data_IF_110358863596
#
_entry.id   IF_110358863596
#
_cell.length_a   1.000
_cell.length_b   1.000
_cell.length_c   1.000
_cell.angle_alpha   90.00
_cell.angle_beta   90.00
_cell.angle_gamma   90.00
#
_symmetry.space_group_name_H-M   'P 1'
#
loop_
_entity.id
_entity.type
_entity.pdbx_description
1 polymer ?
#
# COMPACT_ATOMS: atom_id res chain seq x y z
N UNK A 1 -16.52 65.39 26.04
CA UNK A 1 -15.49 66.74 26.47
C UNK A 1 -14.26 67.32 26.29
N UNK A 2 -14.27 68.79 25.70
CA UNK A 2 -13.10 69.25 24.82
C UNK A 2 -11.20 68.40 25.67
N UNK A 3 -11.49 68.20 26.49
CA UNK A 3 -10.33 67.49 27.55
C UNK A 3 -10.01 66.10 27.77
N UNK A 4 -11.21 65.05 27.40
CA UNK A 4 -10.86 64.18 26.87
C UNK A 4 -10.76 64.05 25.18
N UNK A 5 -10.77 64.83 24.15
CA UNK A 5 -10.79 65.06 23.03
C UNK A 5 -9.08 65.08 23.07
N UNK A 6 -7.98 66.06 24.21
CA UNK A 6 -7.06 65.98 24.06
C UNK A 6 -6.37 65.20 24.82
N UNK A 7 -6.80 64.55 25.76
CA UNK A 7 -6.39 63.57 26.67
C UNK A 7 -5.82 62.23 25.64
N UNK A 8 -6.71 62.22 24.63
CA UNK A 8 -6.70 60.82 23.81
C UNK A 8 -5.56 61.47 22.51
N UNK A 9 -5.77 62.74 22.54
CA UNK A 9 -4.56 63.23 21.32
C UNK A 9 -3.04 63.11 21.78
N UNK A 10 -2.90 63.18 23.11
CA UNK A 10 -1.77 63.32 23.96
C UNK A 10 -1.61 61.81 24.32
N UNK A 11 -2.24 60.79 24.21
CA UNK A 11 -2.13 59.22 24.53
C UNK A 11 -1.65 58.81 23.06
N UNK A 12 -2.26 59.29 22.30
CA UNK A 12 -2.29 58.63 20.85
C UNK A 12 -0.36 59.26 20.51
N UNK A 13 -0.20 60.36 20.76
CA UNK A 13 1.24 60.76 20.28
C UNK A 13 2.04 60.58 20.57
N UNK A 14 2.17 60.13 22.63
CA UNK A 14 2.65 59.09 23.37
C UNK A 14 3.13 58.01 22.75
N UNK A 15 2.02 57.62 22.09
CA UNK A 15 2.03 55.97 21.71
C UNK A 15 3.03 55.77 20.58
N UNK A 16 2.99 56.70 19.76
CA UNK A 16 3.18 57.03 18.18
C UNK A 16 5.10 56.82 18.56
N UNK A 17 5.54 57.96 19.53
CA UNK A 17 6.75 58.33 20.11
C UNK A 17 7.49 56.70 20.42
N UNK A 18 6.30 55.80 21.54
CA UNK A 18 6.81 54.70 22.15
C UNK A 18 6.98 53.93 20.66
N UNK A 19 6.27 53.78 19.79
CA UNK A 19 6.47 52.67 18.79
C UNK A 19 7.93 53.08 17.67
N UNK A 20 7.83 54.68 17.59
CA UNK A 20 9.02 54.76 16.63
C UNK A 20 10.57 54.50 17.66
N UNK A 21 10.56 54.48 19.07
CA UNK A 21 11.78 54.67 19.82
C UNK A 21 11.58 52.88 19.82
N UNK A 22 10.83 52.40 19.65
CA UNK A 22 11.33 50.50 19.86
C UNK A 22 11.56 50.13 18.38
N UNK A 23 10.68 51.01 17.44
CA UNK A 23 11.09 50.25 16.01
C UNK A 23 12.44 50.75 15.74
N UNK A 24 13.36 52.21 16.31
CA UNK A 24 14.81 52.64 16.36
C UNK A 24 15.38 51.85 16.82
N UNK A 25 15.17 51.04 18.07
CA UNK A 25 16.05 50.11 19.37
C UNK A 25 16.08 48.54 18.51
N UNK A 26 14.58 48.87 17.54
CA UNK A 26 15.15 46.79 17.01
C UNK A 26 15.71 47.26 15.97
N UNK A 27 16.18 48.53 15.14
CA UNK A 27 16.80 48.46 14.12
C UNK A 27 18.76 48.90 14.40
N UNK A 28 18.94 49.16 15.53
CA UNK A 28 20.38 49.24 16.22
C UNK A 28 20.71 47.84 16.82
N UNK A 29 19.50 47.37 17.11
CA UNK A 29 19.81 45.74 18.10
C UNK A 29 20.80 45.01 17.29
N UNK A 30 21.92 44.90 17.23
CA UNK A 30 22.81 43.84 16.28
C UNK A 30 22.20 42.30 15.95
N UNK A 31 21.56 41.94 16.94
CA UNK A 31 20.94 40.51 17.45
C UNK A 31 19.63 40.73 16.63
N UNK A 32 19.18 41.21 16.50
CA UNK A 32 17.52 41.34 15.52
C UNK A 32 17.50 41.70 13.90
N UNK A 33 18.85 42.64 14.04
CA UNK A 33 18.90 43.07 12.47
C UNK A 33 19.90 41.81 12.14
N UNK A 34 20.44 40.72 12.94
CA UNK A 34 21.21 39.91 11.89
C UNK A 34 19.77 38.54 12.52
N UNK A 35 18.80 38.52 13.10
CA UNK A 35 17.60 37.72 13.08
C UNK A 35 16.88 38.02 11.91
N UNK A 36 16.65 39.02 11.41
CA UNK A 36 15.47 39.67 10.95
C UNK A 36 15.56 39.08 9.57
N UNK A 37 16.60 39.45 8.63
CA UNK A 37 17.15 38.39 7.48
C UNK A 37 16.85 36.62 7.51
N UNK A 38 17.57 36.20 8.47
CA UNK A 38 17.13 34.84 8.51
C UNK A 38 16.02 34.24 8.86
N UNK A 39 14.73 34.71 9.43
CA UNK A 39 13.61 35.15 9.56
C UNK A 39 12.91 34.74 8.01
N UNK A 40 13.43 36.08 7.31
CA UNK A 40 13.09 36.28 5.86
C UNK A 40 13.36 35.27 5.01
N UNK A 41 15.09 34.87 4.85
CA UNK A 41 15.07 33.89 4.62
C UNK A 41 14.28 32.35 4.48
N UNK A 42 14.46 32.10 5.75
CA UNK A 42 13.38 30.93 6.13
C UNK A 42 11.84 31.25 5.74
N UNK A 43 11.34 31.92 5.69
CA UNK A 43 9.66 32.43 5.48
C UNK A 43 9.98 32.18 3.81
N UNK A 44 10.59 32.60 2.58
CA UNK A 44 10.61 32.35 1.58
C UNK A 44 11.32 30.85 1.15
N UNK A 45 12.18 30.37 1.99
CA UNK A 45 12.22 28.56 1.84
C UNK A 45 10.84 28.15 2.27
N UNK A 46 10.08 28.34 3.15
CA UNK A 46 8.86 27.89 3.69
C UNK A 46 7.95 27.58 2.25
N UNK A 47 7.81 29.43 1.86
CA UNK A 47 7.07 29.27 0.87
C UNK A 47 7.35 28.63 -0.66
N UNK A 48 8.49 28.58 -0.53
CA UNK A 48 9.09 27.83 -2.50
C UNK A 48 8.61 26.26 -1.74
N UNK A 49 9.09 26.10 -0.89
CA UNK A 49 8.50 24.32 0.04
C UNK A 49 6.70 24.43 -0.48
N UNK A 50 6.00 25.08 0.03
CA UNK A 50 5.03 25.18 -0.30
C UNK A 50 4.37 24.88 -1.87
N UNK A 51 4.73 25.64 -2.86
CA UNK A 51 4.66 26.10 -3.72
C UNK A 51 4.92 24.29 -4.69
N UNK A 52 6.11 24.17 -4.08
CA UNK A 52 6.26 22.62 -4.38
C UNK A 52 5.04 21.92 -4.39
N UNK A 53 4.91 21.77 -3.31
CA UNK A 53 4.08 20.56 -2.30
C UNK A 53 2.74 21.19 -3.43
N UNK A 54 2.02 21.88 -3.61
CA UNK A 54 0.96 22.31 -4.04
C UNK A 54 0.99 21.92 -5.67
N UNK A 55 2.17 21.95 -6.49
CA UNK A 55 2.23 21.52 -7.84
C UNK A 55 2.41 20.10 -7.83
N UNK A 56 3.00 19.39 -7.01
CA UNK A 56 3.09 17.95 -6.61
C UNK A 56 1.17 17.35 -6.72
N UNK A 57 0.60 18.13 -5.18
CA UNK A 57 -1.50 17.74 -5.32
C UNK A 57 -1.61 17.73 -6.34
N UNK A 58 -1.54 18.77 -6.86
CA UNK A 58 -2.22 19.04 -8.68
C UNK A 58 -2.21 17.74 -9.73
N UNK A 59 -1.14 17.74 -9.15
CA UNK A 59 -0.10 16.46 -10.73
C UNK A 59 -1.23 15.50 -10.00
N UNK A 60 -0.96 14.94 -8.48
CA UNK A 60 -1.25 13.81 -7.85
C UNK A 60 -3.10 13.93 -8.28
N UNK A 61 -3.92 14.60 -8.13
CA UNK A 61 -5.53 14.67 -8.39
C UNK A 61 -5.33 14.03 -9.95
N UNK A 62 -4.90 14.98 -10.65
CA UNK A 62 -4.84 14.53 -12.32
C UNK A 62 -4.70 13.19 -12.61
N UNK A 63 -3.57 12.43 -12.19
CA UNK A 63 -3.13 11.36 -11.97
C UNK A 63 -4.67 10.65 -11.49
N UNK A 64 -4.86 10.71 -10.46
CA UNK A 64 -6.10 10.09 -9.77
C UNK A 64 -7.33 10.09 -10.80
N UNK A 65 -7.72 11.15 -11.22
CA UNK A 65 -8.84 11.11 -12.30
C UNK A 65 -8.70 10.54 -13.18
N UNK A 66 -7.44 10.37 -14.07
CA UNK A 66 -6.97 9.71 -15.11
C UNK A 66 -7.00 7.60 -14.44
N UNK A 67 -7.21 7.47 -13.55
CA UNK A 67 -7.18 5.94 -13.04
C UNK A 67 -8.57 5.82 -12.80
N UNK A 68 -9.09 6.85 -12.31
CA UNK A 68 -10.49 6.50 -12.35
C UNK A 68 -11.35 6.03 -13.35
N UNK A 69 -11.10 6.98 -14.05
CA UNK A 69 -11.42 6.43 -16.09
C UNK A 69 -10.85 5.57 -16.28
N UNK A 70 -9.78 4.96 -16.04
CA UNK A 70 -9.57 3.78 -16.61
C UNK A 70 -10.19 2.70 -15.75
N UNK A 71 -10.38 2.30 -14.41
CA UNK A 71 -11.26 1.75 -13.53
C UNK A 71 -12.96 1.87 -14.25
N UNK A 72 -13.55 2.58 -14.49
CA UNK A 72 -14.82 2.82 -15.12
C UNK A 72 -14.54 2.25 -16.97
N UNK A 73 -13.18 2.26 -17.08
CA UNK A 73 -13.73 1.49 -18.78
C UNK A 73 -13.09 0.23 -18.67
N UNK A 74 -12.34 -0.04 -17.35
CA UNK A 74 -12.17 -1.75 -17.32
C UNK A 74 -13.63 -2.58 -17.17
N UNK A 75 -13.82 -1.82 -16.40
CA UNK A 75 -15.71 -2.88 -15.47
C UNK A 75 -16.44 -2.40 -16.68
N UNK A 76 -16.29 -1.81 -17.31
CA UNK A 76 -17.09 -1.85 -18.69
C UNK A 76 -16.72 -2.44 -19.85
N UNK A 77 -15.73 -3.19 -20.07
CA UNK A 77 -15.03 -3.90 -20.63
C UNK A 77 -15.31 -5.39 -19.77
N UNK A 78 -15.11 -5.63 -18.92
CA UNK A 78 -15.30 -6.51 -18.18
C UNK A 78 -17.14 -6.83 -18.00
N UNK A 79 -18.00 -6.24 -17.82
CA UNK A 79 -19.49 -6.53 -17.73
C UNK A 79 -19.66 -6.83 -18.99
N UNK A 80 -19.35 -5.83 -20.40
CA UNK A 80 -19.49 -6.70 -21.71
C UNK A 80 -18.65 -8.13 -21.99
N UNK A 81 -17.77 -8.69 -21.35
CA UNK A 81 -17.11 -9.66 -21.57
C UNK A 81 -18.30 -11.49 -21.00
N UNK A 82 -18.45 -10.40 -19.80
CA UNK A 82 -19.43 -11.65 -19.04
C UNK A 82 -20.99 -11.30 -19.58
N UNK A 83 -21.56 -10.14 -20.33
CA UNK A 83 -22.52 -10.46 -21.52
C UNK A 83 -22.43 -11.61 -22.48
N UNK A 84 -21.14 -11.52 -23.28
CA UNK A 84 -20.73 -11.87 -24.41
C UNK A 84 -20.58 -13.28 -23.82
N UNK A 85 -20.15 -14.10 -22.83
CA UNK A 85 -20.31 -14.98 -22.10
C UNK A 85 -21.50 -15.93 -22.07
N UNK A 86 -22.49 -14.96 -21.47
CA UNK A 86 -23.86 -15.81 -21.19
C UNK A 86 -24.72 -15.64 -22.42
N UNK A 87 -24.40 -14.82 -23.29
CA UNK A 87 -25.33 -14.80 -24.29
C UNK A 87 -24.47 -15.49 -25.83
N UNK A 88 -23.17 -16.59 -25.57
CA UNK A 88 -22.96 -17.57 -26.60
C UNK A 88 -24.02 -18.39 -27.68
N UNK A 89 -24.37 -18.49 -28.58
CA UNK A 89 -25.21 -19.16 -29.28
C UNK A 89 -24.77 -20.65 -29.27
N UNK A 90 -25.69 -21.19 -28.60
CA UNK A 90 -25.52 -22.98 -28.66
C UNK A 90 -24.36 -23.59 -29.63
N UNK A 91 -24.25 -22.81 -30.87
CA UNK A 91 -23.20 -24.11 -32.03
C UNK A 91 -22.05 -23.40 -31.51
N UNK A 92 -21.50 -21.87 -30.72
CA UNK A 92 -20.41 -21.53 -30.68
C UNK A 92 -20.09 -21.98 -29.10
N UNK A 93 -20.94 -22.36 -28.75
CA UNK A 93 -20.80 -22.82 -27.19
C UNK A 93 -19.70 -23.99 -27.15
N UNK A 94 -17.92 -23.72 -27.38
CA UNK A 94 -17.63 -25.25 -28.45
C UNK A 94 -16.96 -25.24 -26.43
N UNK A 95 -17.75 -26.95 -26.17
CA UNK A 95 -16.88 -27.64 -24.81
C UNK A 95 -15.49 -27.51 -25.07
N UNK A 96 -14.99 -27.35 -23.67
CA UNK A 96 -13.93 -26.81 -23.07
C UNK A 96 -13.24 -28.51 -22.70
N UNK A 97 -13.13 -29.36 -23.98
CA UNK A 97 -12.66 -30.54 -23.56
C UNK A 97 -10.39 -29.96 -24.05
N UNK A 98 -10.47 -30.25 -22.94
CA UNK A 98 -8.85 -29.73 -23.06
C UNK A 98 -8.37 -31.44 -23.72
N UNK A 99 -7.84 -30.77 -25.07
CA UNK A 99 -7.27 -32.66 -26.11
C UNK A 99 -5.87 -31.72 -26.19
N UNK A 100 -4.77 -32.14 -25.28
CA UNK A 100 -3.48 -32.41 -25.80
C UNK A 100 -3.46 -33.42 -26.44
N UNK A 101 -3.45 -32.94 -27.79
CA UNK A 101 -2.90 -34.33 -28.54
C UNK A 101 -1.92 -33.57 -29.36
N UNK A 102 -0.82 -34.28 -29.44
CA UNK A 102 0.40 -34.07 -29.97
C UNK A 102 0.30 -35.13 -31.04
N UNK A 103 0.83 -34.66 -32.46
CA UNK A 103 0.32 -35.23 -33.42
C UNK A 103 1.59 -36.48 -33.80
N UNK A 104 0.82 -37.81 -34.26
CA UNK A 104 1.80 -38.85 -34.21
C UNK A 104 0.61 -39.30 -35.21
N UNK A 105 1.57 -39.99 -36.42
CA UNK A 105 1.09 -40.55 -38.23
C UNK A 105 0.53 -42.15 -37.43
N UNK A 106 -0.45 -42.75 -37.91
CA UNK A 106 -1.32 -44.28 -38.12
C UNK A 106 0.09 -44.64 -38.39
N UNK A 107 -0.05 -46.91 -37.56
CA UNK A 107 0.17 -47.39 -38.43
C UNK A 107 -0.05 -49.11 -37.65
N UNK A 108 -0.92 -49.41 -38.39
CA UNK A 108 -2.03 -50.90 -37.75
C UNK A 108 -1.16 -52.09 -37.17
N UNK A 109 -1.87 -52.64 -35.92
CA UNK A 109 -1.51 -54.03 -35.47
C UNK A 109 -2.71 -53.94 -34.65
N UNK A 110 -3.86 -54.99 -34.69
CA UNK A 110 -4.45 -56.13 -33.92
C UNK A 110 -4.09 -56.23 -32.28
N UNK A 111 -4.87 -56.19 -32.13
CA UNK A 111 -5.36 -57.53 -31.33
C UNK A 111 -5.45 -57.80 -29.58
N UNK A 112 -6.81 -58.01 -28.60
CA UNK A 112 -6.81 -58.31 -27.21
C UNK A 112 -6.44 -57.91 -25.88
N UNK A 113 -7.91 -57.76 -25.74
CA UNK A 113 -8.28 -57.67 -24.01
C UNK A 113 -7.26 -57.72 -22.84
N UNK A 114 -7.31 -56.53 -21.68
CA UNK A 114 -7.73 -56.83 -20.29
C UNK A 114 -7.65 -55.10 -19.67
N UNK A 115 -9.31 -55.00 -19.07
CA UNK A 115 -9.16 -54.06 -17.92
C UNK A 115 -8.88 -55.08 -16.43
N UNK A 116 -8.70 -54.10 -15.27
CA UNK A 116 -7.99 -52.74 -15.33
C UNK A 116 -7.06 -52.38 -14.05
N UNK A 117 -6.37 -51.46 -14.06
CA UNK A 117 -5.63 -51.45 -12.32
C UNK A 117 -5.70 -49.40 -12.28
N UNK A 118 -6.90 -49.26 -11.99
CA UNK A 118 -7.06 -47.72 -10.81
C UNK A 118 -5.54 -47.50 -10.02
N UNK A 119 -4.14 -46.80 -11.01
CA UNK A 119 -3.20 -46.33 -9.87
C UNK A 119 -3.49 -45.45 -9.58
N UNK A 120 -4.02 -44.82 -8.41
CA UNK A 120 -3.79 -43.53 -7.42
C UNK A 120 -2.86 -42.30 -8.22
N UNK A 121 -3.75 -40.94 -8.37
CA UNK A 121 -3.06 -39.72 -8.78
C UNK A 121 -2.76 -39.59 -7.33
N UNK A 122 -1.55 -39.13 -7.22
CA UNK A 122 -0.90 -38.30 -6.01
C UNK A 122 -1.34 -36.68 -6.14
N UNK A 123 -2.11 -36.22 -4.70
CA UNK A 123 -2.40 -34.61 -4.67
C UNK A 123 -1.31 -33.91 -5.26
N UNK A 124 -1.82 -33.25 -5.92
CA UNK A 124 -1.00 -31.69 -6.55
C UNK A 124 0.17 -31.11 -5.27
N UNK A 125 0.76 -30.92 -5.71
CA UNK A 125 2.00 -30.09 -4.26
C UNK A 125 1.29 -28.93 -4.06
N UNK A 126 0.74 -28.37 -2.49
CA UNK A 126 0.18 -26.62 -2.59
C UNK A 126 1.22 -25.76 -2.84
N UNK A 127 1.22 -25.39 -3.23
CA UNK A 127 1.99 -24.00 -4.22
C UNK A 127 2.77 -22.88 -2.61
N UNK A 128 4.01 -22.97 -2.58
CA UNK A 128 4.54 -22.40 -1.65
C UNK A 128 3.88 -20.93 -0.97
N UNK A 129 4.11 -21.22 0.34
CA UNK A 129 3.38 -19.61 0.51
C UNK A 129 4.72 -18.77 0.86
N UNK A 130 4.41 -17.18 0.66
CA UNK A 130 5.32 -16.15 -0.03
C UNK A 130 5.65 -15.64 1.66
N UNK A 131 7.21 -16.06 1.61
CA UNK A 131 7.54 -15.29 3.18
C UNK A 131 8.65 -14.26 3.03
N UNK A 132 8.76 -13.71 4.08
CA UNK A 132 9.86 -12.14 3.52
C UNK A 132 10.98 -13.06 3.71
N UNK A 133 12.21 -12.03 3.07
CA UNK A 133 13.33 -12.54 2.85
C UNK A 133 14.03 -11.55 4.36
N UNK A 134 15.07 -12.72 4.91
CA UNK A 134 16.03 -12.49 5.84
C UNK A 134 16.55 -10.95 5.38
N UNK A 135 16.83 -9.63 6.73
CA UNK A 135 17.81 -8.80 6.17
C UNK A 135 19.26 -9.29 6.15
N UNK A 136 20.35 -9.06 5.50
CA UNK A 136 21.23 -9.29 5.14
C UNK A 136 22.07 -8.06 6.04
N UNK A 137 23.52 -8.35 6.31
CA UNK A 137 24.05 -7.11 7.02
C UNK A 137 24.58 -6.06 6.25
N UNK A 138 24.82 -6.23 4.65
CA UNK A 138 25.06 -5.14 4.28
C UNK A 138 23.57 -4.45 3.83
N UNK A 139 22.63 -4.62 3.34
CA UNK A 139 21.30 -4.18 3.24
C UNK A 139 20.93 -3.28 4.91
N UNK A 140 21.25 -4.20 5.53
CA UNK A 140 20.98 -3.19 7.33
C UNK A 140 21.82 -2.39 7.49
N UNK A 141 23.62 -2.53 6.92
CA UNK A 141 24.61 -1.42 6.63
C UNK A 141 23.98 0.22 5.84
N UNK A 142 23.15 -0.25 4.91
CA UNK A 142 22.50 1.01 3.80
C UNK A 142 21.26 1.99 4.41
N UNK A 143 20.58 1.31 5.60
CA UNK A 143 19.73 1.96 6.12
C UNK A 143 19.95 3.36 6.86
N UNK A 144 19.35 4.32 7.02
CA UNK A 144 19.90 5.59 7.46
C UNK A 144 20.26 4.91 9.06
N UNK A 145 20.99 6.00 9.40
CA UNK A 145 21.11 5.60 11.06
C UNK A 145 20.46 6.19 12.02
N UNK A 146 19.13 7.46 11.49
CA UNK A 146 18.39 7.68 12.37
C UNK A 146 17.03 6.64 12.31
N UNK A 147 17.06 5.90 10.83
CA UNK A 147 15.92 5.07 10.99
C UNK A 147 16.49 3.93 11.79
N UNK A 148 17.30 3.35 12.11
CA UNK A 148 18.37 1.74 12.96
C UNK A 148 17.82 2.40 14.43
N UNK A 149 18.60 3.59 14.62
CA UNK A 149 18.11 3.73 16.16
C UNK A 149 19.50 2.72 16.81
N UNK A 150 18.98 2.54 17.45
CA UNK A 150 19.63 1.20 18.08
C UNK A 150 19.41 -0.46 18.36
N UNK A 151 18.42 -0.34 16.91
CA UNK A 151 18.14 -1.77 16.65
C UNK A 151 19.72 -2.43 16.04
N UNK A 152 19.30 -4.02 16.39
CA UNK A 152 20.59 -4.14 15.42
C UNK A 152 19.90 -5.31 14.25
N UNK A 153 20.91 -5.52 13.36
CA UNK A 153 20.43 -6.41 12.27
C UNK A 153 19.72 -7.77 12.74
N UNK A 154 20.55 -8.70 13.74
CA UNK A 154 19.59 -10.02 14.61
C UNK A 154 18.25 -9.73 15.13
N UNK A 155 18.05 -8.44 15.42
CA UNK A 155 16.68 -8.12 16.16
C UNK A 155 15.90 -7.89 15.06
N UNK A 156 15.96 -7.55 14.17
CA UNK A 156 15.30 -6.97 13.03
C UNK A 156 14.57 -8.54 12.21
N UNK A 157 15.84 -9.30 12.26
CA UNK A 157 15.73 -10.97 11.38
C UNK A 157 14.82 -11.53 12.20
N UNK A 158 15.02 -11.23 13.77
CA UNK A 158 14.13 -12.45 14.57
C UNK A 158 12.69 -11.80 14.39
N UNK A 159 12.39 -10.43 14.12
CA UNK A 159 10.75 -10.14 14.08
C UNK A 159 10.33 -10.61 12.85
N UNK A 160 11.12 -10.69 11.69
CA UNK A 160 11.19 -10.97 10.35
C UNK A 160 10.36 -12.60 10.52
N UNK A 161 11.37 -13.09 11.36
CA UNK A 161 11.09 -15.17 11.73
C UNK A 161 9.79 -14.73 12.38
N UNK A 162 9.21 -13.94 13.51
CA UNK A 162 7.70 -13.92 13.94
C UNK A 162 6.75 -13.87 12.80
N UNK A 163 7.29 -12.89 12.18
CA UNK A 163 5.85 -12.36 10.67
C UNK A 163 6.01 -13.92 10.31
N UNK A 164 7.09 -14.31 9.67
CA UNK A 164 7.14 -15.21 8.91
C UNK A 164 6.47 -16.45 9.36
N UNK A 165 6.50 -17.04 10.99
CA UNK A 165 5.44 -17.87 11.55
C UNK A 165 4.49 -17.89 11.31
N UNK A 166 4.02 -15.92 11.70
CA UNK A 166 2.48 -15.54 11.68
C UNK A 166 1.74 -16.12 10.66
N UNK A 167 2.45 -15.44 9.16
CA UNK A 167 2.13 -15.91 7.96
C UNK A 167 1.47 -17.42 7.68
N UNK A 168 2.82 -18.41 7.97
CA UNK A 168 2.55 -19.51 7.73
C UNK A 168 1.37 -20.40 8.49
N UNK A 169 1.62 -19.45 9.69
CA UNK A 169 0.52 -20.27 10.22
C UNK A 169 -0.97 -19.77 9.89
N UNK A 170 -0.95 -18.42 9.70
CA UNK A 170 -2.97 -18.26 9.03
C UNK A 170 -2.78 -19.09 7.69
N UNK A 171 -1.82 -18.79 6.85
CA UNK A 171 -2.72 -20.01 5.62
C UNK A 171 -2.08 -21.03 5.28
N UNK A 172 -1.96 -21.87 6.18
CA UNK A 172 -1.70 -23.37 6.74
C UNK A 172 -2.90 -23.89 6.54
N UNK A 173 -3.80 -22.93 7.98
CA UNK A 173 -5.04 -23.17 8.53
C UNK A 173 -5.95 -22.78 7.29
N UNK A 174 -5.75 -21.31 6.56
CA UNK A 174 -6.89 -20.96 5.54
C UNK A 174 -6.72 -22.81 4.06
N UNK A 175 -5.17 -23.26 3.94
CA UNK A 175 -5.51 -24.15 2.71
C UNK A 175 -5.62 -25.55 3.28
N UNK A 176 -5.80 -25.72 4.23
CA UNK A 176 -6.32 -27.29 5.19
C UNK A 176 -8.28 -27.04 4.62
N UNK A 177 -8.41 -28.38 4.48
CA UNK A 177 -9.84 -28.55 3.39
C UNK A 177 -10.49 -28.98 5.47
N UNK A 178 -11.91 -27.84 5.04
CA UNK A 178 -12.65 -27.48 6.51
C UNK A 178 -13.15 -28.95 6.75
N UNK A 179 -13.26 -30.21 5.96
CA UNK A 179 -13.78 -31.93 6.81
C UNK A 179 -12.58 -32.27 7.86
N UNK A 180 -11.46 -32.07 7.46
CA UNK A 180 -9.92 -32.48 7.89
C UNK A 180 -10.11 -31.54 9.35
N UNK A 181 -10.51 -30.47 9.59
CA UNK A 181 -10.18 -29.75 10.41
C UNK A 181 -11.36 -30.00 12.08
N UNK A 182 -10.38 -29.47 13.02
CA UNK A 182 -11.30 -29.42 14.39
C UNK A 182 -12.19 -28.44 14.79
N UNK A 183 -12.92 -28.26 15.52
CA UNK A 183 -13.60 -27.05 15.82
C UNK A 183 -12.95 -25.69 16.06
N UNK A 184 -11.82 -26.23 16.80
CA UNK A 184 -10.89 -25.29 17.54
C UNK A 184 -10.46 -24.37 15.52
N UNK A 185 -9.59 -25.35 15.26
CA UNK A 185 -9.22 -24.79 14.03
C UNK A 185 -10.06 -24.06 12.68
N UNK A 186 -11.25 -24.92 12.65
CA UNK A 186 -12.17 -24.36 11.96
C UNK A 186 -13.04 -22.78 12.65
N UNK A 187 -12.79 -22.61 13.72
CA UNK A 187 -13.39 -21.51 14.22
C UNK A 187 -12.08 -20.03 13.94
N UNK A 188 -10.77 -20.57 13.89
CA UNK A 188 -10.12 -19.69 13.29
C UNK A 188 -9.94 -19.37 11.88
N UNK A 189 -10.41 -20.35 10.74
CA UNK A 189 -10.58 -20.54 9.51
C UNK A 189 -11.45 -19.49 9.48
N UNK A 190 -12.34 -19.02 10.17
CA UNK A 190 -13.57 -18.24 9.92
C UNK A 190 -13.04 -16.85 10.58
N UNK A 191 -12.31 -17.07 11.13
CA UNK A 191 -12.03 -15.73 11.77
C UNK A 191 -10.92 -15.43 10.84
N UNK A 192 -9.88 -16.00 10.04
CA UNK A 192 -9.25 -15.49 9.30
C UNK A 192 -9.82 -14.81 7.54
N UNK A 193 -10.87 -15.94 7.45
CA UNK A 193 -11.65 -15.49 6.26
C UNK A 193 -12.51 -14.61 6.36
N UNK A 194 -13.13 -13.86 7.63
CA UNK A 194 -14.21 -12.46 7.84
C UNK A 194 -13.26 -11.09 8.02
N UNK A 195 -11.58 -11.69 8.39
CA UNK A 195 -10.61 -10.15 7.95
C UNK A 195 -10.19 -10.00 6.74
N UNK A 196 -10.74 -11.13 5.67
CA UNK A 196 -10.26 -10.63 4.33
C UNK A 196 -10.94 -9.53 3.59
N UNK A 197 -10.44 -8.49 3.00
CA UNK A 197 -11.62 -7.22 2.30
C UNK A 197 -11.26 -7.48 0.90
N UNK A 198 -11.72 -6.82 0.28
CA UNK A 198 -11.95 -6.68 -1.18
C UNK A 198 -10.21 -6.22 -1.54
N UNK A 199 -9.55 -5.58 -0.89
CA UNK A 199 -8.33 -4.67 -0.97
C UNK A 199 -7.11 -5.68 -0.80
N UNK A 200 -7.29 -7.04 0.68
CA UNK A 200 -6.24 -8.07 0.88
C UNK A 200 -6.32 -8.91 0.00
N UNK A 201 -7.06 -9.22 -1.30
CA UNK A 201 -7.52 -10.28 -1.92
C UNK A 201 -6.60 -10.54 -2.97
N UNK A 202 -5.80 -11.86 -2.38
CA UNK A 202 -4.36 -12.00 -3.30
C UNK A 202 -3.11 -11.37 -2.74
N UNK A 203 -3.11 -10.95 -1.90
CA UNK A 203 -2.01 -10.18 -0.52
C UNK A 203 -1.86 -10.92 0.18
N UNK A 204 -0.30 -11.10 0.95
CA UNK A 204 -0.24 -12.15 1.83
C UNK A 204 -0.50 -10.97 3.27
N UNK A 205 -1.70 -10.88 3.88
CA UNK A 205 -1.92 -10.04 4.81
C UNK A 205 -2.03 -10.77 6.48
N UNK A 206 -1.38 -10.72 6.70
CA UNK A 206 -1.73 -11.16 8.82
C UNK A 206 -1.90 -9.69 9.78
N UNK A 207 -2.93 -10.00 10.83
CA UNK A 207 -3.06 -9.20 11.53
C UNK A 207 -2.14 -9.74 13.41
N UNK A 208 -2.00 -8.46 13.88
CA UNK A 208 -1.24 -9.18 15.29
C UNK A 208 -2.20 -8.79 16.31
#
# INVERSE_FOLDING_TARGET
>A
SDLEHLQLHIDKKISDVKKLLQLRNTGQDPSLRLMIPKIRQKIGLVHDLLDKLEAQVQEQEKLNDKLEELWKAAERDQNEAKHLLENIPAPLRKRTRTRVTGPVVKCEGQTQTAEPRVARRSPAEPKPIKQMALITAKEFESIPEYMKGRLKCDAINAVIEGINKAVMGKYEVLRQPLKSMNTAARNLYHRHWEGETKETKGLVVFFL
#
